data_IF_450105688796
#
_entry.id   IF_450105688796
#
_cell.length_a   1.000
_cell.length_b   1.000
_cell.length_c   1.000
_cell.angle_alpha   90.00
_cell.angle_beta   90.00
_cell.angle_gamma   90.00
#
_symmetry.space_group_name_H-M   'P 1'
#
loop_
_entity.id
_entity.type
_entity.pdbx_description
1 polymer ?
#
# COMPACT_ATOMS: atom_id res chain seq x y z
N UNK A 1 0.88 13.83 5.31
CA UNK A 1 0.74 13.01 3.97
C UNK A 1 -0.01 11.60 4.66
N UNK A 2 -0.67 11.50 3.31
CA UNK A 2 -1.67 10.23 3.64
C UNK A 2 -0.54 9.15 4.68
N UNK A 3 -0.22 8.64 3.85
CA UNK A 3 0.76 7.11 4.19
C UNK A 3 1.39 7.16 5.83
N UNK A 4 1.56 8.98 6.47
CA UNK A 4 1.91 8.44 7.53
C UNK A 4 0.96 8.70 8.76
N UNK A 5 -0.15 8.99 8.32
CA UNK A 5 -1.64 9.01 9.08
C UNK A 5 -2.39 7.79 9.28
N UNK A 6 -2.09 6.99 8.16
CA UNK A 6 -2.87 5.47 8.25
C UNK A 6 -2.15 4.54 8.81
N UNK A 7 -2.92 3.61 9.33
CA UNK A 7 -2.67 2.39 9.82
C UNK A 7 -1.64 1.39 9.09
N UNK A 8 -0.67 0.63 9.41
CA UNK A 8 0.30 -0.02 8.50
C UNK A 8 -0.41 -1.53 8.38
N UNK A 9 -0.80 -1.93 6.79
CA UNK A 9 -1.42 -2.19 6.69
C UNK A 9 -0.46 -3.70 5.80
N UNK A 10 -0.80 -4.91 5.75
CA UNK A 10 -0.09 -5.89 4.96
C UNK A 10 -1.07 -6.32 3.83
N UNK A 11 -0.67 -6.52 2.63
CA UNK A 11 -1.18 -7.24 1.30
C UNK A 11 -0.44 -8.21 1.02
N UNK A 12 -0.86 -8.95 0.03
CA UNK A 12 -0.16 -9.48 -0.89
C UNK A 12 0.28 -8.69 -2.22
N UNK A 13 1.24 -8.98 -2.64
CA UNK A 13 1.53 -8.60 -4.32
C UNK A 13 1.13 -9.68 -5.04
N UNK A 14 1.21 -8.86 -6.42
CA UNK A 14 0.66 -10.21 -7.37
C UNK A 14 1.83 -11.20 -7.32
N UNK A 15 2.93 -11.34 -6.73
CA UNK A 15 3.80 -12.14 -6.98
C UNK A 15 3.55 -13.25 -5.65
N UNK A 16 3.08 -13.00 -5.01
CA UNK A 16 2.45 -13.19 -3.69
C UNK A 16 3.52 -13.18 -2.17
N UNK A 17 4.12 -12.20 -2.11
CA UNK A 17 4.79 -11.59 -1.21
C UNK A 17 4.39 -10.96 -0.37
N UNK A 18 4.61 -10.88 0.85
CA UNK A 18 3.53 -9.81 1.79
C UNK A 18 4.69 -8.23 1.72
N UNK A 19 3.64 -7.19 1.32
CA UNK A 19 4.25 -6.09 1.21
C UNK A 19 3.55 -4.79 2.08
N UNK A 20 3.91 -4.01 2.87
CA UNK A 20 3.81 -3.53 4.03
C UNK A 20 3.64 -1.77 3.32
N UNK A 21 2.41 -1.06 4.05
CA UNK A 21 2.24 -0.06 3.44
C UNK A 21 3.21 0.59 3.71
N UNK A 22 3.93 0.87 4.84
CA UNK A 22 5.17 1.58 5.30
C UNK A 22 6.52 1.24 4.76
N UNK A 23 6.58 0.07 3.98
CA UNK A 23 7.52 0.00 2.75
C UNK A 23 7.66 1.31 1.42
N UNK A 24 6.75 2.08 1.19
CA UNK A 24 6.22 3.30 0.87
C UNK A 24 6.61 4.69 1.37
N UNK A 25 7.00 4.36 2.49
CA UNK A 25 6.89 5.93 2.86
C UNK A 25 8.11 6.89 2.48
N UNK A 26 8.04 7.78 2.62
CA UNK A 26 9.29 8.64 2.05
C UNK A 26 9.39 8.76 0.03
N UNK A 27 8.61 7.93 -0.19
CA UNK A 27 8.23 8.13 -1.84
C UNK A 27 6.73 8.35 -2.17
N UNK A 28 7.12 8.83 -3.53
CA UNK A 28 5.93 9.29 -4.01
C UNK A 28 4.51 8.53 -5.05
N UNK A 29 3.93 8.02 -3.95
CA UNK A 29 3.25 6.75 -3.98
C UNK A 29 1.23 7.23 -4.09
N UNK A 30 1.02 6.36 -5.17
CA UNK A 30 -0.75 6.73 -5.70
C UNK A 30 -1.31 5.23 -4.67
N UNK A 31 -2.24 5.21 -3.92
CA UNK A 31 -2.96 4.53 -3.22
C UNK A 31 -4.25 4.57 -4.92
N UNK A 32 -4.62 3.43 -5.11
CA UNK A 32 -5.56 2.84 -6.04
C UNK A 32 -6.40 1.68 -5.94
N UNK A 33 -7.70 2.17 -5.39
CA UNK A 33 -8.73 1.47 -5.18
C UNK A 33 -9.11 0.88 -5.93
N UNK A 34 -9.84 -0.20 -6.67
CA UNK A 34 -10.66 -0.67 -7.54
C UNK A 34 -11.22 -2.06 -7.70
N UNK A 35 -11.99 -2.59 -7.97
CA UNK A 35 -12.66 -3.77 -8.64
C UNK A 35 -13.20 -3.94 -9.55
N UNK A 36 -13.11 -5.17 -10.41
CA UNK A 36 -14.01 -5.23 -11.41
C UNK A 36 -15.06 -5.28 -11.42
N UNK A 37 -15.78 -5.26 -10.86
CA UNK A 37 -17.87 -5.03 -10.94
C UNK A 37 -18.17 -3.61 -10.87
#
# INVERSE_FOLDING_TARGET
MLLEQMQDIQLNDLEGNQVSISDFRGKNTLIFMWASW
#
